data_IF_039656054286
#
_entry.id   IF_039656054286
#
_cell.length_a   1.000
_cell.length_b   1.000
_cell.length_c   1.000
_cell.angle_alpha   90.00
_cell.angle_beta   90.00
_cell.angle_gamma   90.00
#
_symmetry.space_group_name_H-M   'P 1'
#
loop_
_entity.id
_entity.type
_entity.pdbx_description
1 polymer ?
#
# COMPACT_ATOMS: atom_id res chain seq x y z
N UNK A 1 -42.73 33.62 32.10
CA UNK A 1 -44.12 34.41 31.41
C UNK A 1 -43.68 35.26 30.94
N UNK A 2 -44.62 35.84 29.66
CA UNK A 2 -44.49 36.52 28.59
C UNK A 2 -43.89 36.29 27.32
N UNK A 3 -44.08 35.55 26.11
CA UNK A 3 -45.14 36.04 25.32
C UNK A 3 -44.56 36.68 24.13
N UNK A 4 -45.63 36.64 23.34
CA UNK A 4 -45.32 37.16 21.59
C UNK A 4 -44.34 36.74 20.26
N UNK A 5 -44.64 36.66 19.38
CA UNK A 5 -45.41 36.23 18.56
C UNK A 5 -45.25 36.53 17.13
N UNK A 6 -45.17 35.94 16.24
CA UNK A 6 -44.79 35.35 14.45
C UNK A 6 -44.44 36.77 14.04
N UNK A 7 -43.63 36.55 12.56
CA UNK A 7 -43.76 36.70 11.59
C UNK A 7 -42.84 36.43 10.49
N UNK A 8 -43.22 34.98 9.71
CA UNK A 8 -44.11 34.76 8.17
C UNK A 8 -42.95 35.68 7.34
N UNK A 9 -42.42 34.94 6.67
CA UNK A 9 -42.34 35.11 4.84
C UNK A 9 -41.53 34.65 4.12
N UNK A 10 -42.46 33.16 3.83
CA UNK A 10 -42.24 31.80 2.66
C UNK A 10 -43.29 32.59 1.33
N UNK A 11 -42.09 32.57 0.47
CA UNK A 11 -42.25 32.90 -0.96
C UNK A 11 -40.68 32.05 -1.52
N UNK A 12 -40.75 30.90 -2.35
CA UNK A 12 -41.43 31.06 -3.56
C UNK A 12 -40.46 31.63 -4.67
N UNK A 13 -39.90 30.95 -5.77
CA UNK A 13 -40.48 29.83 -6.87
C UNK A 13 -39.12 29.69 -7.62
N UNK A 14 -38.87 28.48 -8.21
CA UNK A 14 -38.08 28.37 -9.11
C UNK A 14 -38.48 28.66 -10.18
N UNK A 15 -37.46 29.80 -11.23
CA UNK A 15 -38.09 29.54 -12.55
C UNK A 15 -36.60 28.89 -13.20
N UNK A 16 -37.29 27.62 -13.66
CA UNK A 16 -36.87 26.78 -14.86
C UNK A 16 -36.75 27.87 -15.58
N UNK A 17 -35.54 27.64 -16.56
CA UNK A 17 -35.00 27.81 -17.81
C UNK A 17 -33.98 26.44 -18.71
N UNK A 18 -34.77 25.76 -19.95
CA UNK A 18 -34.18 24.92 -20.77
C UNK A 18 -32.68 26.04 -21.29
N UNK A 19 -32.10 25.28 -21.76
CA UNK A 19 -31.46 24.34 -22.72
C UNK A 19 -29.99 23.91 -22.92
N UNK A 20 -30.38 22.56 -23.64
CA UNK A 20 -29.33 22.34 -24.38
C UNK A 20 -27.34 21.83 -24.07
N UNK A 21 -27.04 20.87 -24.03
CA UNK A 21 -25.86 20.50 -24.63
C UNK A 21 -24.37 21.42 -24.69
N UNK A 22 -23.51 20.84 -23.62
CA UNK A 22 -22.42 20.10 -24.53
C UNK A 22 -21.31 19.47 -22.95
N UNK A 23 -21.01 18.26 -23.46
CA UNK A 23 -19.74 17.87 -22.87
C UNK A 23 -18.57 19.11 -22.55
N UNK A 24 -17.99 18.60 -21.08
CA UNK A 24 -16.96 20.09 -21.21
C UNK A 24 -15.46 18.52 -20.99
N UNK A 25 -15.11 18.65 -22.23
CA UNK A 25 -13.96 18.01 -22.22
C UNK A 25 -12.43 18.40 -21.13
N UNK A 26 -11.58 18.25 -20.40
CA UNK A 26 -10.84 19.03 -19.52
C UNK A 26 -9.62 19.27 -20.60
N UNK A 27 -9.11 20.16 -20.54
CA UNK A 27 -8.28 20.65 -20.87
C UNK A 27 -7.31 22.28 -20.17
N UNK A 28 -6.79 21.99 -19.11
CA UNK A 28 -5.46 23.26 -19.24
C UNK A 28 -5.76 24.45 -18.46
N UNK A 29 -5.07 25.33 -17.60
CA UNK A 29 -4.10 26.25 -17.80
C UNK A 29 -3.78 26.27 -16.25
N UNK A 30 -2.48 26.44 -16.14
CA UNK A 30 -1.28 26.91 -15.10
C UNK A 30 -1.64 28.18 -13.87
N UNK A 31 -0.57 27.91 -13.05
CA UNK A 31 0.51 28.23 -12.79
C UNK A 31 0.74 28.41 -11.11
N UNK A 32 1.74 27.61 -10.86
CA UNK A 32 3.09 27.96 -9.96
C UNK A 32 3.37 28.57 -8.50
N UNK A 33 4.18 28.29 -8.21
CA UNK A 33 4.93 28.70 -6.82
C UNK A 33 5.86 27.45 -6.55
N UNK A 34 7.75 27.33 -6.82
CA UNK A 34 8.48 27.20 -6.76
C UNK A 34 8.95 26.09 -5.19
N UNK A 35 9.95 25.94 -5.10
CA UNK A 35 11.10 24.81 -5.58
C UNK A 35 11.69 23.85 -4.38
N UNK A 36 11.15 22.96 -4.58
CA UNK A 36 13.11 21.80 -4.86
C UNK A 36 12.53 20.91 -5.99
N UNK A 37 14.06 21.18 -6.88
CA UNK A 37 14.06 21.06 -8.02
C UNK A 37 14.69 19.83 -8.32
N UNK A 38 14.73 18.80 -9.33
CA UNK A 38 14.81 17.39 -9.68
C UNK A 38 15.99 16.40 -9.50
N UNK A 39 16.46 15.65 -9.29
CA UNK A 39 17.64 14.89 -9.81
C UNK A 39 17.25 13.59 -9.04
N UNK A 40 17.68 12.38 -9.95
CA UNK A 40 18.53 11.95 -10.59
C UNK A 40 18.01 10.48 -11.55
N UNK A 41 18.29 10.81 -12.95
CA UNK A 41 18.14 9.56 -13.62
C UNK A 41 16.75 8.93 -13.47
N UNK A 42 15.96 8.36 -15.09
CA UNK A 42 15.38 7.43 -15.46
C UNK A 42 16.82 6.58 -15.57
N UNK A 43 17.22 5.99 -15.10
CA UNK A 43 18.54 5.30 -15.24
C UNK A 43 17.76 4.07 -15.09
N UNK A 44 17.79 3.29 -16.55
CA UNK A 44 17.58 1.81 -17.08
C UNK A 44 17.93 1.01 -15.86
N UNK A 45 17.12 0.82 -14.48
CA UNK A 45 17.55 0.17 -13.10
C UNK A 45 17.36 -1.22 -13.73
N UNK A 46 18.36 -2.17 -13.85
CA UNK A 46 18.17 -3.25 -13.80
C UNK A 46 18.06 -3.91 -12.15
N UNK A 47 16.26 -4.05 -12.46
CA UNK A 47 15.49 -4.29 -11.38
C UNK A 47 15.79 -6.01 -11.03
N UNK A 48 16.42 -5.85 -9.26
CA UNK A 48 16.83 -7.68 -9.19
C UNK A 48 15.54 -8.58 -9.08
N UNK A 49 15.74 -9.91 -9.67
CA UNK A 49 14.76 -10.71 -9.84
C UNK A 49 14.08 -11.01 -8.57
N UNK A 50 12.81 -11.13 -8.62
CA UNK A 50 11.83 -11.46 -6.97
C UNK A 50 12.13 -13.18 -7.20
N UNK A 51 12.59 -13.90 -6.12
CA UNK A 51 12.00 -14.94 -6.39
C UNK A 51 11.16 -15.59 -5.64
N UNK A 52 10.51 -16.49 -5.87
CA UNK A 52 9.10 -16.91 -5.23
C UNK A 52 9.92 -18.32 -4.61
N UNK A 53 9.57 -17.88 -3.10
CA UNK A 53 9.67 -19.75 -2.59
C UNK A 53 8.53 -20.26 -1.76
N UNK A 54 8.33 -21.44 -0.87
CA UNK A 54 7.34 -22.02 -0.20
C UNK A 54 7.79 -21.53 1.36
N UNK A 55 6.79 -21.98 2.15
CA UNK A 55 6.95 -21.86 2.77
C UNK A 55 8.26 -22.95 4.00
N UNK A 56 8.60 -23.97 3.74
CA UNK A 56 9.49 -24.49 3.87
C UNK A 56 10.83 -24.27 3.64
N UNK A 57 10.99 -23.69 2.68
CA UNK A 57 12.44 -22.43 2.32
C UNK A 57 12.25 -21.31 2.96
N UNK A 58 11.07 -20.74 2.69
CA UNK A 58 11.23 -19.59 4.07
C UNK A 58 11.60 -19.43 5.36
N UNK A 59 10.95 -20.80 5.70
CA UNK A 59 11.53 -20.99 7.33
C UNK A 59 13.17 -21.43 7.39
N UNK A 60 13.47 -22.23 6.66
CA UNK A 60 15.20 -22.41 7.02
C UNK A 60 15.53 -21.06 6.55
N UNK A 61 15.56 -20.10 5.29
CA UNK A 61 15.90 -18.80 5.66
C UNK A 61 15.62 -17.51 6.60
N UNK A 62 14.54 -17.97 7.46
CA UNK A 62 14.33 -17.04 8.27
C UNK A 62 14.92 -17.87 9.40
N UNK A 63 15.04 -19.07 9.96
CA UNK A 63 16.01 -19.09 10.61
C UNK A 63 17.86 -19.25 10.34
N UNK A 64 17.77 -19.01 9.32
CA UNK A 64 19.48 -18.16 9.01
C UNK A 64 19.84 -17.18 8.81
N UNK A 65 18.60 -16.60 9.33
CA UNK A 65 18.39 -14.62 9.03
C UNK A 65 17.97 -13.91 9.09
N UNK A 66 17.33 -14.65 7.59
CA UNK A 66 16.09 -13.78 6.83
C UNK A 66 15.24 -12.90 7.59
N UNK A 67 14.67 -11.89 7.09
CA UNK A 67 13.30 -11.29 8.12
C UNK A 67 11.74 -11.25 7.43
N UNK A 68 11.13 -12.39 8.43
CA UNK A 68 9.32 -12.31 7.55
C UNK A 68 8.85 -11.09 7.80
N UNK A 69 8.25 -10.46 6.63
CA UNK A 69 6.95 -9.44 6.47
C UNK A 69 6.41 -9.70 6.55
N UNK A 70 4.96 -9.49 6.77
CA UNK A 70 3.65 -9.35 6.79
C UNK A 70 3.11 -8.30 6.38
N UNK A 71 3.15 -8.32 4.71
CA UNK A 71 1.93 -7.08 4.19
C UNK A 71 0.48 -6.68 4.69
N UNK A 72 0.08 -7.93 5.53
CA UNK A 72 -1.12 -7.54 5.91
C UNK A 72 -1.84 -6.59 6.54
N UNK A 73 -3.28 -6.46 6.83
CA UNK A 73 -3.27 -5.48 7.78
C UNK A 73 -3.01 -5.60 9.04
N UNK A 74 -3.06 -4.85 10.37
CA UNK A 74 -3.31 -4.83 11.41
C UNK A 74 -4.19 -5.70 12.09
N UNK A 75 -5.45 -5.81 11.30
CA UNK A 75 -6.30 -6.48 11.77
C UNK A 75 -6.37 -8.23 11.45
N UNK A 76 -5.94 -8.43 10.33
CA UNK A 76 -5.86 -9.69 9.42
C UNK A 76 -4.25 -9.92 10.84
N UNK A 77 -3.73 -9.24 11.01
CA UNK A 77 -2.33 -9.99 11.98
C UNK A 77 -2.73 -10.28 13.21
N UNK A 78 -3.87 -9.48 14.16
CA UNK A 78 -3.50 -9.76 15.23
C UNK A 78 -4.82 -11.27 15.36
N UNK A 79 -5.31 -11.85 14.09
CA UNK A 79 -5.74 -13.44 14.10
C UNK A 79 -4.75 -14.17 13.93
N UNK A 80 -3.48 -13.90 13.58
CA UNK A 80 -2.58 -14.39 13.83
C UNK A 80 -1.38 -14.32 12.85
N UNK A 81 0.10 -14.61 12.93
CA UNK A 81 1.27 -14.58 12.09
C UNK A 81 2.06 -15.75 11.98
N UNK A 82 2.70 -15.87 10.92
CA UNK A 82 3.49 -17.10 10.60
C UNK A 82 4.48 -17.19 11.54
N UNK A 83 5.04 -16.30 12.38
CA UNK A 83 6.15 -16.53 12.97
C UNK A 83 5.86 -15.32 14.20
N UNK A 84 6.27 -15.38 15.84
CA UNK A 84 5.94 -14.19 16.52
C UNK A 84 7.20 -13.34 16.50
N UNK A 85 8.28 -13.60 15.36
CA UNK A 85 9.04 -12.59 15.09
C UNK A 85 8.92 -11.90 13.36
N UNK A 86 7.98 -12.19 13.29
CA UNK A 86 7.51 -11.75 11.67
C UNK A 86 7.59 -10.15 12.18
N UNK A 87 7.72 -9.15 11.24
CA UNK A 87 7.18 -7.73 11.69
C UNK A 87 6.52 -7.27 10.90
N UNK A 88 5.10 -6.90 10.95
CA UNK A 88 3.89 -6.00 10.25
C UNK A 88 4.49 -4.76 9.80
N UNK A 89 4.37 -4.51 8.53
CA UNK A 89 3.86 -3.44 7.27
C UNK A 89 3.11 -3.73 6.61
N UNK A 90 2.38 -2.97 6.76
CA UNK A 90 0.91 -3.14 5.71
C UNK A 90 1.26 -2.55 4.41
N UNK A 91 1.09 -3.05 2.99
CA UNK A 91 1.47 -2.90 2.11
C UNK A 91 1.35 -1.57 1.51
N UNK A 92 -0.04 -0.90 2.54
CA UNK A 92 -0.43 0.49 2.11
C UNK A 92 0.76 1.31 2.98
N UNK A 93 1.53 1.30 3.32
CA UNK A 93 2.32 2.11 4.51
C UNK A 93 3.50 1.83 4.08
N UNK A 94 4.34 0.78 3.35
CA UNK A 94 4.97 0.85 2.93
C UNK A 94 6.18 1.83 2.35
N UNK A 95 5.18 2.91 1.50
CA UNK A 95 6.17 4.29 1.12
C UNK A 95 6.75 4.88 2.06
N UNK A 96 5.77 5.13 3.40
CA UNK A 96 6.50 5.89 4.57
C UNK A 96 7.10 5.24 5.24
N UNK A 97 7.36 4.20 5.28
CA UNK A 97 7.82 3.20 6.29
C UNK A 97 8.99 2.36 5.48
N UNK A 98 9.45 2.56 4.26
CA UNK A 98 10.96 2.24 3.54
C UNK A 98 12.27 1.81 4.49
N UNK A 99 12.29 2.87 5.40
CA UNK A 99 13.50 2.76 6.28
C UNK A 99 13.69 1.89 7.18
N UNK A 100 12.67 1.40 7.66
CA UNK A 100 11.87 -0.02 8.51
C UNK A 100 12.73 -1.67 7.70
N UNK A 101 12.65 -1.32 6.63
CA UNK A 101 13.21 -2.40 5.83
C UNK A 101 14.88 -2.66 5.75
N UNK A 102 15.48 -3.51 6.49
CA UNK A 102 17.03 -4.01 6.48
C UNK A 102 17.37 -4.00 5.05
N UNK A 103 18.37 -3.66 4.33
CA UNK A 103 18.59 -3.48 3.07
C UNK A 103 20.06 -5.10 2.78
N UNK A 104 20.26 -5.09 4.56
CA UNK A 104 21.35 -6.38 4.33
C UNK A 104 21.44 -7.63 5.37
N UNK A 105 19.58 -7.68 5.00
CA UNK A 105 19.03 -9.00 4.59
C UNK A 105 18.71 -9.56 3.96
N UNK A 106 17.80 -10.70 4.20
CA UNK A 106 17.19 -11.31 3.10
C UNK A 106 15.53 -10.90 3.47
N UNK A 107 14.57 -10.61 2.36
CA UNK A 107 13.50 -10.30 2.74
C UNK A 107 12.21 -11.32 2.62
N UNK A 108 11.69 -11.87 3.23
CA UNK A 108 10.69 -13.22 3.48
C UNK A 108 9.61 -11.89 3.12
N UNK A 109 8.69 -11.66 2.19
CA UNK A 109 7.21 -10.91 2.00
C UNK A 109 6.43 -12.06 1.97
N UNK A 110 5.01 -11.79 3.12
CA UNK A 110 3.94 -12.89 2.79
C UNK A 110 2.57 -11.54 2.68
N UNK A 111 1.57 -12.13 2.57
CA UNK A 111 0.39 -11.59 2.46
C UNK A 111 -0.76 -12.64 3.13
N UNK A 112 -1.89 -12.34 2.96
CA UNK A 112 -2.89 -14.11 2.59
C UNK A 112 -2.61 -14.64 2.00
N UNK A 113 -2.91 -14.66 0.41
CA UNK A 113 -2.51 -15.05 -0.83
C UNK A 113 -1.19 -15.33 -1.65
N UNK A 114 -0.39 -14.58 -0.97
CA UNK A 114 0.45 -14.05 -2.53
C UNK A 114 0.73 -13.00 -3.17
N UNK A 115 -0.79 -12.51 -3.28
CA UNK A 115 -1.29 -11.23 -3.94
C UNK A 115 -0.27 -10.22 -3.73
N UNK A 116 -0.44 -9.60 -2.63
CA UNK A 116 -0.30 -8.32 -1.80
C UNK A 116 1.09 -8.49 -1.93
N UNK A 117 1.80 -9.25 -1.37
CA UNK A 117 3.04 -9.92 -1.05
C UNK A 117 3.77 -9.23 -2.23
N UNK A 118 3.73 -10.42 -3.65
CA UNK A 118 3.93 -10.00 -4.61
C UNK A 118 4.20 -8.07 -5.08
N UNK A 119 3.17 -7.84 -5.11
CA UNK A 119 3.22 -6.05 -5.28
C UNK A 119 4.14 -5.55 -4.18
N UNK A 120 4.13 -5.72 -2.90
CA UNK A 120 5.13 -5.33 -1.83
C UNK A 120 6.64 -6.09 -2.32
N UNK A 121 7.10 -6.96 -3.24
CA UNK A 121 8.44 -7.26 -3.77
C UNK A 121 8.67 -6.20 -4.58
N UNK A 122 8.00 -6.21 -5.37
CA UNK A 122 8.17 -5.30 -6.71
C UNK A 122 8.26 -3.55 -6.14
N UNK A 123 7.36 -3.18 -5.54
CA UNK A 123 7.83 -1.97 -4.91
C UNK A 123 9.51 -2.11 -3.96
N UNK A 124 9.48 -3.19 -3.28
CA UNK A 124 11.11 -3.36 -2.19
C UNK A 124 12.22 -3.27 -3.75
N UNK A 125 11.69 -3.89 -4.44
CA UNK A 125 13.28 -4.05 -6.13
C UNK A 125 13.22 -2.97 -6.44
N UNK A 126 12.10 -2.30 -6.74
CA UNK A 126 12.18 -0.70 -7.26
C UNK A 126 12.83 0.33 -6.40
N UNK A 127 12.76 0.34 -5.22
CA UNK A 127 13.67 0.78 -3.94
C UNK A 127 15.05 0.65 -4.00
N UNK A 128 16.04 -0.36 -4.79
CA UNK A 128 16.65 -0.92 -4.51
C UNK A 128 17.31 -1.82 -3.51
N UNK A 129 15.71 -2.63 -3.44
CA UNK A 129 16.21 -3.82 -2.43
C UNK A 129 16.87 -5.12 -3.75
N UNK A 130 17.59 -5.91 -3.27
CA UNK A 130 18.27 -6.72 -3.87
C UNK A 130 18.17 -8.27 -3.92
N UNK A 131 17.33 -8.62 -2.34
CA UNK A 131 17.32 -9.96 -1.74
C UNK A 131 15.70 -10.18 -0.92
N UNK A 132 14.72 -10.01 -2.06
CA UNK A 132 13.18 -9.88 -1.90
C UNK A 132 13.16 -11.02 -2.27
N UNK A 133 12.17 -12.01 -1.86
CA UNK A 133 11.84 -13.48 -1.65
C UNK A 133 10.08 -13.03 -1.69
N UNK A 134 8.93 -13.48 -2.10
CA UNK A 134 7.84 -13.64 -2.32
C UNK A 134 7.59 -14.90 -2.03
N UNK A 135 6.49 -15.47 -0.71
CA UNK A 135 6.36 -16.25 -0.21
C UNK A 135 4.77 -16.67 -0.65
N UNK A 136 4.97 -17.97 -1.63
CA UNK A 136 4.16 -18.55 -1.75
C UNK A 136 2.89 -19.16 -1.11
N UNK A 137 1.40 -18.85 -1.87
CA UNK A 137 0.11 -19.01 -1.42
C UNK A 137 -0.28 -18.16 -0.13
N UNK A 138 1.19 -17.17 0.17
CA UNK A 138 0.78 -16.34 1.67
C UNK A 138 0.72 -17.29 2.80
N UNK A 139 -0.13 -16.61 3.76
CA UNK A 139 -0.34 -17.59 4.82
C UNK A 139 -1.92 -18.65 4.97
N UNK A 140 -2.41 -18.37 3.69
CA UNK A 140 -3.20 -19.82 3.64
C UNK A 140 -2.46 -20.94 2.90
N UNK A 141 -1.05 -20.99 2.61
CA UNK A 141 -0.26 -21.99 2.68
C UNK A 141 0.62 -22.44 3.61
N UNK A 142 0.30 -21.63 4.51
CA UNK A 142 1.14 -21.87 6.09
C UNK A 142 1.50 -23.63 6.59
N UNK A 143 2.11 -23.90 6.40
CA UNK A 143 1.86 -25.46 7.14
C UNK A 143 1.55 -25.39 8.62
N UNK A 144 0.46 -26.29 8.60
CA UNK A 144 0.67 -26.96 10.53
C UNK A 144 1.44 -26.27 11.68
N UNK A 145 1.74 -25.82 12.58
CA UNK A 145 2.86 -25.59 13.35
C UNK A 145 2.54 -26.83 14.72
N UNK A 146 3.33 -27.59 14.43
CA UNK A 146 3.43 -29.09 15.15
C UNK A 146 4.41 -29.05 15.97
#
# INVERSE_FOLDING_TARGET
MNKFLAISFCAMLLTTACNSSEEPKPQAVAKKVEAVQPAAAVVEQKVAPITTVDWQKAFEMHKAGAVLIDVRTPAEVAKGMAAPTAINIPLQEMPQRLSEFPKDKDLLIYCRSGKRSMAASKFLVENGYTRVFNVEGGILALPPQN
#
